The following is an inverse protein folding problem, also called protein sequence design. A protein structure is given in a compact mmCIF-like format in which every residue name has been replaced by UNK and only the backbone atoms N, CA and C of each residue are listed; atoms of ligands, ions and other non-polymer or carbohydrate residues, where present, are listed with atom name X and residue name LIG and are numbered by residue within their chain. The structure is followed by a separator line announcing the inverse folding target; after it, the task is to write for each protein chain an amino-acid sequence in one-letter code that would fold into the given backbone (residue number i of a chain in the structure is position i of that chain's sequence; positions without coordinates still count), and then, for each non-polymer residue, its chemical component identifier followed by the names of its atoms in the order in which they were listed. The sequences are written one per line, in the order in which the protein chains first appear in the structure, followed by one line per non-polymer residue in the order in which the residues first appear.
data_IF_893144757568
#
_entry.id   IF_893144757568
#
_cell.length_a   1.000
_cell.length_b   1.000
_cell.length_c   1.000
_cell.angle_alpha   90.00
_cell.angle_beta   90.00
_cell.angle_gamma   90.00
#
_symmetry.space_group_name_H-M   'P 1'
#
loop_
_entity.id
_entity.type
_entity.pdbx_description
1 polymer ?
#
# COMPACT_ATOMS: atom_id res chain seq x y z
N UNK A 1 98.99 4.00 18.99
CA UNK A 1 98.12 4.21 19.33
C UNK A 1 97.55 5.60 19.03
N UNK A 2 96.74 5.88 18.05
CA UNK A 2 95.96 5.95 17.01
C UNK A 2 94.67 6.85 18.59
N UNK A 3 94.54 7.76 18.50
CA UNK A 3 93.79 8.55 16.95
C UNK A 3 93.46 10.04 16.85
N UNK A 4 93.57 10.98 16.33
CA UNK A 4 92.71 11.07 15.13
C UNK A 4 91.42 11.74 15.42
N UNK A 5 91.42 13.12 15.14
CA UNK A 5 90.07 13.93 15.31
C UNK A 5 90.20 14.56 13.79
N UNK A 6 88.59 14.40 13.45
CA UNK A 6 88.23 14.46 11.94
C UNK A 6 87.35 15.94 12.21
N UNK A 7 87.03 17.10 10.90
CA UNK A 7 85.57 17.87 11.45
C UNK A 7 84.78 17.65 10.41
N UNK A 8 83.15 17.21 11.14
CA UNK A 8 82.50 17.20 9.99
C UNK A 8 81.60 18.73 10.62
N UNK A 9 81.42 19.09 9.25
CA UNK A 9 80.26 20.46 9.19
C UNK A 9 78.56 19.68 9.20
N UNK A 10 78.03 21.04 9.74
CA UNK A 10 76.36 20.39 9.86
C UNK A 10 75.80 20.72 8.51
N UNK A 11 75.49 19.65 7.79
CA UNK A 11 74.33 20.12 6.90
C UNK A 11 72.63 19.67 7.39
N UNK A 12 72.12 20.95 7.81
CA UNK A 12 70.82 20.99 7.81
C UNK A 12 69.53 20.95 6.77
N UNK A 13 69.22 19.58 7.20
CA UNK A 13 68.01 18.90 6.42
C UNK A 13 66.75 19.69 6.84
N UNK A 14 66.22 20.48 5.94
CA UNK A 14 65.13 20.72 6.70
C UNK A 14 63.76 20.11 6.02
N UNK A 15 63.51 19.15 6.96
CA UNK A 15 62.41 18.11 6.98
C UNK A 15 60.94 19.15 7.20
N UNK A 16 59.74 19.10 5.97
CA UNK A 16 59.03 19.24 6.78
C UNK A 16 57.96 18.72 7.18
N UNK A 17 57.25 19.25 7.87
CA UNK A 17 56.51 17.78 9.15
C UNK A 17 54.90 17.44 8.12
N UNK A 18 55.16 15.92 8.30
CA UNK A 18 53.93 14.91 7.82
C UNK A 18 52.67 15.49 7.93
N UNK A 19 52.19 16.11 6.88
CA UNK A 19 50.26 16.27 6.39
C UNK A 19 49.34 15.16 5.96
N UNK A 20 50.18 13.82 6.60
CA UNK A 20 49.51 12.68 5.97
C UNK A 20 48.11 12.45 6.45
N UNK A 21 48.58 11.98 8.08
CA UNK A 21 47.49 11.29 9.21
C UNK A 21 45.98 11.52 9.08
N UNK A 22 45.87 13.05 8.79
CA UNK A 22 44.51 13.93 9.28
C UNK A 22 43.32 13.40 7.95
N UNK A 23 44.27 12.82 6.75
CA UNK A 23 43.07 12.76 5.69
C UNK A 23 42.92 11.38 5.27
N UNK A 24 43.47 10.28 5.70
CA UNK A 24 43.51 8.86 6.26
C UNK A 24 42.62 8.83 7.67
N UNK A 25 42.11 9.69 8.32
CA UNK A 25 41.30 9.51 9.61
C UNK A 25 39.73 10.11 9.02
N UNK A 26 40.02 11.14 8.43
CA UNK A 26 38.95 11.65 7.20
C UNK A 26 38.06 10.48 6.62
N UNK A 27 39.44 9.94 5.61
CA UNK A 27 38.50 8.91 5.00
C UNK A 27 37.45 7.69 5.78
N UNK A 28 38.22 7.16 7.12
CA UNK A 28 38.06 6.46 7.27
C UNK A 28 36.73 6.61 7.95
N UNK A 29 36.60 7.73 8.87
CA UNK A 29 35.32 7.99 9.12
C UNK A 29 34.17 8.92 8.17
N UNK A 30 34.71 8.84 6.75
CA UNK A 30 33.71 8.90 5.94
C UNK A 30 32.82 7.70 5.31
N UNK A 31 34.07 6.85 5.29
CA UNK A 31 33.75 5.20 4.93
C UNK A 31 32.85 4.55 6.18
N UNK A 32 33.42 4.91 7.08
CA UNK A 32 32.21 4.40 8.96
C UNK A 32 30.77 5.17 8.61
N UNK A 33 31.04 6.37 8.35
CA UNK A 33 29.14 7.18 7.72
C UNK A 33 28.36 6.90 6.92
N UNK A 34 29.77 6.12 5.55
CA UNK A 34 28.95 5.64 4.55
C UNK A 34 27.94 4.53 4.63
N UNK A 35 28.66 3.40 5.53
CA UNK A 35 28.41 2.07 5.85
C UNK A 35 27.35 1.84 7.09
N UNK A 36 27.10 3.08 7.88
CA UNK A 36 25.99 3.28 9.24
C UNK A 36 24.49 3.34 7.95
N UNK A 37 25.27 4.61 7.08
CA UNK A 37 24.27 5.04 6.34
C UNK A 37 23.51 3.92 5.61
N UNK A 38 23.91 3.42 4.88
CA UNK A 38 23.93 2.05 3.88
C UNK A 38 23.06 0.90 5.10
N UNK A 39 23.00 0.63 5.93
CA UNK A 39 22.39 -0.46 7.23
C UNK A 39 20.93 0.31 7.78
N UNK A 40 21.35 1.96 8.04
CA UNK A 40 19.90 2.31 8.35
C UNK A 40 18.71 2.49 7.13
N UNK A 41 19.37 3.03 5.84
CA UNK A 41 18.82 2.79 4.38
C UNK A 41 17.58 1.48 4.59
N UNK A 42 18.40 0.11 4.66
CA UNK A 42 18.06 -1.35 4.62
C UNK A 42 17.36 -1.56 5.92
N UNK A 43 17.42 -1.14 7.24
CA UNK A 43 16.49 -1.15 8.20
C UNK A 43 15.17 -0.56 7.91
N UNK A 44 14.92 0.68 7.23
CA UNK A 44 14.04 1.63 6.98
C UNK A 44 12.87 1.05 6.20
N UNK A 45 13.95 0.24 4.95
CA UNK A 45 12.74 -0.13 4.14
C UNK A 45 12.73 -1.29 4.77
N UNK A 46 13.13 -2.28 5.37
CA UNK A 46 12.50 -3.62 6.00
C UNK A 46 11.61 -3.29 6.71
N UNK A 47 11.18 -2.12 7.51
CA UNK A 47 9.90 -1.55 8.69
C UNK A 47 9.27 -0.65 7.16
N UNK A 48 9.28 -0.45 5.95
CA UNK A 48 8.60 0.10 5.09
C UNK A 48 7.60 -1.35 4.72
N UNK A 49 8.52 -2.27 4.16
CA UNK A 49 7.50 -3.25 3.50
C UNK A 49 6.87 -4.53 4.65
N UNK A 50 7.48 -4.59 6.06
CA UNK A 50 6.29 -4.93 7.52
C UNK A 50 5.31 -4.23 7.86
N UNK A 51 5.69 -3.33 7.31
CA UNK A 51 4.42 -2.33 7.86
C UNK A 51 3.32 -2.06 6.55
N UNK A 52 3.65 -2.47 5.56
CA UNK A 52 2.89 -2.22 4.33
C UNK A 52 2.17 -3.72 3.97
N UNK A 53 3.00 -4.86 4.36
CA UNK A 53 1.99 -5.98 4.78
C UNK A 53 1.44 -5.89 5.94
N UNK A 54 1.28 -5.76 6.86
CA UNK A 54 0.55 -5.27 7.78
C UNK A 54 -0.59 -4.83 7.93
N UNK A 55 -1.04 -3.54 6.63
CA UNK A 55 -1.44 -3.21 6.71
C UNK A 55 -2.58 -3.57 5.32
N UNK A 56 -1.97 -4.79 4.11
CA UNK A 56 -2.44 -5.36 3.66
C UNK A 56 -3.10 -6.53 4.39
N UNK A 57 -2.79 -7.28 5.42
CA UNK A 57 -3.50 -7.89 6.51
C UNK A 57 -4.07 -7.91 6.96
N UNK A 58 -4.34 -6.41 7.66
CA UNK A 58 -5.06 -6.00 8.34
C UNK A 58 -6.54 -5.83 7.64
N UNK A 59 -6.42 -5.54 6.07
CA UNK A 59 -7.27 -4.67 5.35
C UNK A 59 -8.11 -5.99 4.93
N UNK A 60 -7.59 -7.36 4.62
CA UNK A 60 -7.93 -8.60 4.51
C UNK A 60 -8.99 -9.27 5.26
N UNK A 61 -8.27 -8.84 6.79
CA UNK A 61 -8.84 -9.57 7.83
C UNK A 61 -10.25 -8.91 8.08
N UNK A 62 -9.84 -7.57 8.00
CA UNK A 62 -11.53 -6.46 8.02
C UNK A 62 -12.42 -6.74 6.67
N UNK A 63 -12.15 -7.20 5.77
CA UNK A 63 -13.05 -7.92 4.57
C UNK A 63 -13.55 -9.19 4.84
N UNK A 64 -12.39 -9.90 5.75
CA UNK A 64 -13.39 -11.28 6.37
C UNK A 64 -13.97 -11.03 6.96
N UNK A 65 -13.89 -10.53 7.92
CA UNK A 65 -14.61 -10.41 9.03
C UNK A 65 -16.16 -9.76 8.43
N UNK A 66 -15.87 -8.96 7.52
CA UNK A 66 -17.89 -8.22 7.06
C UNK A 66 -17.89 -9.26 6.37
N UNK A 67 -17.35 -10.21 5.80
CA UNK A 67 -18.24 -11.11 5.11
C UNK A 67 -18.42 -12.19 6.42
N UNK A 68 -18.03 -12.50 7.31
CA UNK A 68 -18.83 -13.19 8.11
C UNK A 68 -19.65 -12.62 9.21
N UNK A 69 -19.61 -11.50 9.17
CA UNK A 69 -21.04 -10.39 9.97
C UNK A 69 -22.11 -10.30 8.84
N UNK A 70 -21.99 -10.34 7.35
CA UNK A 70 -23.36 -9.94 6.95
C UNK A 70 -23.55 -11.42 6.72
N UNK A 71 -22.86 -12.59 6.61
CA UNK A 71 -23.59 -14.00 7.10
C UNK A 71 -24.27 -14.03 7.99
N UNK A 72 -23.84 -13.79 9.25
CA UNK A 72 -24.66 -13.98 10.65
C UNK A 72 -25.58 -13.35 11.02
N UNK A 73 -25.73 -11.66 9.96
CA UNK A 73 -26.81 -11.49 9.75
C UNK A 73 -28.19 -11.64 9.21
N UNK A 74 -27.75 -12.34 8.04
CA UNK A 74 -28.07 -13.05 7.18
C UNK A 74 -28.87 -14.64 7.64
N UNK A 75 -28.36 -14.81 8.86
CA UNK A 75 -28.44 -16.47 9.20
C UNK A 75 -29.27 -16.15 10.67
N UNK A 76 -29.29 -14.64 11.27
CA UNK A 76 -30.50 -13.94 12.24
C UNK A 76 -31.43 -13.66 11.43
N UNK A 77 -32.02 -12.86 10.39
CA UNK A 77 -33.17 -12.60 10.04
C UNK A 77 -33.81 -14.03 9.43
N UNK A 78 -33.08 -14.86 8.86
CA UNK A 78 -33.62 -16.06 8.43
C UNK A 78 -34.47 -16.72 9.65
N UNK A 79 -33.79 -17.08 11.13
CA UNK A 79 -34.06 -17.29 12.17
C UNK A 79 -35.06 -16.29 12.81
N UNK A 80 -35.51 -15.03 12.17
CA UNK A 80 -36.45 -14.16 13.30
C UNK A 80 -37.63 -14.67 11.77
N UNK A 81 -37.20 -14.97 10.71
CA UNK A 81 -38.76 -15.60 9.88
C UNK A 81 -39.19 -17.11 10.32
N UNK A 82 -38.37 -17.66 10.59
CA UNK A 82 -38.91 -19.29 11.31
C UNK A 82 -39.74 -19.15 13.04
N UNK A 83 -39.28 -18.14 13.69
CA UNK A 83 -39.75 -17.42 15.13
C UNK A 83 -40.58 -17.15 14.62
N UNK A 84 -41.74 -16.52 13.92
CA UNK A 84 -42.77 -15.83 13.60
C UNK A 84 -43.22 -16.65 12.88
N UNK A 85 -43.46 -18.05 12.05
CA UNK A 85 -43.68 -19.10 11.87
C UNK A 85 -44.09 -19.93 12.83
N UNK A 86 -43.19 -19.81 14.00
CA UNK A 86 -43.47 -20.73 15.13
C UNK A 86 -44.31 -19.83 15.95
N UNK A 87 -44.38 -18.92 16.50
CA UNK A 87 -45.40 -18.36 16.99
C UNK A 87 -46.67 -18.24 16.31
N UNK A 88 -47.01 -18.13 14.99
CA UNK A 88 -48.17 -17.74 14.57
C UNK A 88 -48.88 -19.45 14.54
N UNK A 89 -47.98 -20.34 14.16
CA UNK A 89 -48.93 -21.80 14.49
C UNK A 89 -48.84 -22.56 16.05
N UNK A 90 -47.71 -21.75 16.22
CA UNK A 90 -48.60 -21.69 18.51
C UNK A 90 -49.85 -21.33 18.53
N UNK A 91 -49.81 -19.52 18.52
CA UNK A 91 -51.09 -19.19 18.97
C UNK A 91 -52.31 -19.81 18.04
N UNK A 92 -52.24 -20.64 17.37
CA UNK A 92 -53.25 -21.23 16.21
C UNK A 92 -53.39 -22.82 16.73
N UNK A 93 -52.80 -23.21 17.54
CA UNK A 93 -52.47 -24.19 18.29
C UNK A 93 -53.40 -23.81 19.70
N UNK A 94 -52.65 -22.61 20.53
CA UNK A 94 -53.23 -22.20 21.60
C UNK A 94 -54.73 -21.89 21.73
N UNK A 95 -55.19 -21.34 20.23
CA UNK A 95 -56.87 -21.05 20.31
C UNK A 95 -57.61 -22.17 20.07
N UNK A 96 -57.09 -23.09 18.84
CA UNK A 96 -58.06 -24.52 18.73
C UNK A 96 -58.06 -25.59 20.29
N UNK A 97 -57.01 -25.49 20.95
CA UNK A 97 -56.93 -25.66 22.35
C UNK A 97 -58.30 -25.08 23.33
N UNK A 98 -58.30 -23.71 23.02
CA UNK A 98 -59.37 -23.05 23.98
C UNK A 98 -60.95 -23.57 23.53
N UNK A 99 -60.94 -23.46 22.14
CA UNK A 99 -61.95 -23.89 21.52
C UNK A 99 -62.60 -25.06 22.35
N UNK A 100 -61.62 -25.54 22.30
CA UNK A 100 -62.50 -27.45 22.13
C UNK A 100 -62.55 -28.03 23.30
N UNK A 101 -61.58 -26.85 24.64
CA UNK A 101 -61.91 -27.03 25.95
C UNK A 101 -63.13 -26.38 26.22
N UNK A 102 -63.87 -25.50 25.61
CA UNK A 102 -65.26 -24.77 25.15
C UNK A 102 -66.30 -25.46 24.93
N UNK A 103 -66.01 -26.77 23.88
CA UNK A 103 -66.60 -27.52 23.50
C UNK A 103 -66.89 -28.62 24.32
N UNK A 104 -66.05 -29.16 24.67
CA UNK A 104 -66.35 -29.67 25.87
C UNK A 104 -67.15 -29.86 27.40
N UNK A 105 -66.47 -28.36 27.81
CA UNK A 105 -67.61 -28.02 28.80
C UNK A 105 -69.19 -27.59 28.44
N UNK A 106 -68.82 -27.26 26.87
CA UNK A 106 -70.52 -27.21 26.44
C UNK A 106 -71.76 -28.71 26.70
N UNK A 107 -70.52 -29.62 25.90
CA UNK A 107 -71.19 -30.82 25.53
C UNK A 107 -71.42 -31.55 27.03
N UNK A 108 -70.45 -31.27 28.27
CA UNK A 108 -70.99 -31.98 29.64
C UNK A 108 -72.44 -31.34 29.80
N UNK A 109 -72.09 -29.95 29.94
CA UNK A 109 -73.54 -28.99 30.10
C UNK A 109 -74.73 -29.32 29.92
N UNK A 110 -74.71 -29.92 28.13
CA UNK A 110 -75.74 -30.60 27.33
C UNK A 110 -76.08 -31.83 27.80
N UNK A 111 -75.08 -32.76 28.20
CA UNK A 111 -75.24 -33.80 28.76
C UNK A 111 -76.05 -33.66 30.09
N UNK A 112 -75.67 -33.08 30.84
CA UNK A 112 -76.25 -32.95 32.24
C UNK A 112 -78.14 -32.44 31.93
N UNK A 113 -78.31 -31.23 31.53
CA UNK A 113 -79.18 -30.88 31.21
C UNK A 113 -79.64 -31.97 30.69
N UNK A 114 -80.00 -32.59 29.55
CA UNK A 114 -80.54 -33.67 29.05
C UNK A 114 -81.04 -34.75 29.66
N UNK A 115 -79.91 -35.03 30.90
CA UNK A 115 -80.24 -36.05 31.57
C UNK A 115 -81.11 -35.73 32.67
N UNK A 116 -81.09 -34.38 32.99
CA UNK A 116 -82.04 -33.66 34.51
C UNK A 116 -83.75 -33.57 33.56
N UNK A 117 -83.96 -33.56 32.64
CA UNK A 117 -84.69 -33.60 31.79
C UNK A 117 -85.50 -34.69 31.39
N UNK A 118 -84.87 -35.56 31.33
CA UNK A 118 -85.43 -37.40 31.05
C UNK A 118 -85.53 -37.43 31.92
N UNK A 119 -84.87 -37.16 33.60
CA UNK A 119 -85.23 -37.39 34.94
C UNK A 119 -86.79 -37.09 35.15
N UNK A 120 -87.01 -35.29 34.93
CA UNK A 120 -88.12 -34.91 35.25
C UNK A 120 -89.35 -35.33 34.20
N UNK A 121 -89.13 -36.04 33.07
CA UNK A 121 -90.13 -36.04 32.33
C UNK A 121 -90.66 -37.99 32.63
N UNK A 122 -89.55 -38.38 33.25
CA UNK A 122 -90.16 -39.76 33.91
C UNK A 122 -90.78 -39.64 35.29
N UNK A 123 -90.34 -38.51 36.01
CA UNK A 123 -91.27 -38.44 37.38
C UNK A 123 -92.56 -37.83 37.14
N UNK A 124 -92.73 -37.15 35.68
CA UNK A 124 -93.96 -36.16 35.80
C UNK A 124 -94.98 -37.45 34.84
N UNK A 125 -94.43 -38.26 34.15
CA UNK A 125 -94.96 -39.45 34.40
C UNK A 125 -95.58 -39.98 34.99
N UNK A 126 -94.70 -40.46 36.24
CA UNK A 126 -95.15 -41.35 37.01
C UNK A 126 -96.09 -40.61 38.01
N UNK A 127 -95.98 -38.87 38.10
CA UNK A 127 -97.32 -38.52 38.67
C UNK A 127 -98.41 -38.38 38.03
N UNK A 128 -98.15 -37.55 37.24
CA UNK A 128 -99.72 -37.61 36.29
C UNK A 128 -99.99 -38.57 36.54
N UNK A 129 -99.34 -40.19 36.14
CA UNK A 129 -99.82 -41.15 35.92
C UNK A 129 -100.37 -42.22 37.48
N UNK A 130 -101.06 -41.51 38.04
CA UNK A 130 -101.65 -42.18 38.89
C UNK A 130 -102.79 -43.33 38.23
N UNK A 131 -102.95 -42.98 37.05
CA UNK A 131 -103.35 -44.41 36.45
C UNK A 131 -102.66 -45.56 36.10
N UNK A 132 -101.18 -45.79 37.08
CA UNK A 132 -100.43 -47.13 36.77
C UNK A 132 -101.30 -47.72 37.76
N UNK A 133 -102.41 -47.33 38.47
CA UNK A 133 -103.04 -48.15 39.55
C UNK A 133 -104.15 -48.75 38.09
N UNK A 134 -104.24 -48.24 37.22
CA UNK A 134 -104.89 -49.02 36.26
C UNK A 134 -104.57 -49.72 35.37
N UNK A 135 -103.07 -49.85 35.29
CA UNK A 135 -102.37 -50.78 34.90
C UNK A 135 -102.21 -52.38 35.37
N UNK A 136 -102.75 -52.00 36.67
CA UNK A 136 -103.11 -52.93 37.24
C UNK A 136 -104.36 -53.11 36.91
N UNK A 137 -105.31 -52.45 36.21
CA UNK A 137 -106.78 -52.72 36.15
C UNK A 137 -106.83 -53.65 34.81
N UNK A 138 -105.50 -53.25 33.67
CA UNK A 138 -105.33 -53.94 32.76
C UNK A 138 -105.63 -55.35 32.55
N UNK A 139 -105.71 -56.12 33.88
CA UNK A 139 -106.03 -57.62 33.94
C UNK A 139 -107.34 -57.71 34.68
N UNK A 140 -108.14 -56.66 35.22
CA UNK A 140 -109.02 -56.63 36.31
C UNK A 140 -110.61 -56.07 35.82
N UNK A 141 -110.25 -55.48 34.48
CA UNK A 141 -112.02 -55.07 33.97
C UNK A 141 -111.75 -55.00 32.70
N UNK A 142 -112.90 -55.84 31.85
CA UNK A 142 -113.07 -56.69 30.94
C UNK A 142 -114.20 -56.09 29.58
N UNK A 143 -114.96 -54.99 30.50
CA UNK A 143 -116.60 -54.37 29.62
C UNK A 143 -116.48 -53.13 28.79
N UNK A 144 -115.01 -52.41 28.65
CA UNK A 144 -114.93 -51.44 27.31
C UNK A 144 -114.31 -51.76 26.72
N UNK A 145 -114.25 -51.82 24.94
CA UNK A 145 -113.21 -52.27 23.99
C UNK A 145 -113.67 -50.79 23.56
N UNK A 146 -114.21 -49.40 24.21
CA UNK A 146 -114.07 -48.21 23.27
C UNK A 146 -112.60 -47.12 23.13
N UNK A 147 -111.62 -47.91 23.91
CA UNK A 147 -110.19 -47.14 23.72
C UNK A 147 -109.39 -47.44 23.44
N UNK A 148 -109.64 -49.40 23.03
CA UNK A 148 -107.67 -49.59 22.70
C UNK A 148 -106.78 -48.92 21.91
N UNK A 149 -107.36 -48.35 20.68
CA UNK A 149 -106.89 -47.25 19.92
C UNK A 149 -105.78 -46.28 20.90
N UNK A 150 -106.46 -45.64 21.98
CA UNK A 150 -105.69 -44.77 22.89
C UNK A 150 -105.08 -45.38 23.83
N UNK A 151 -105.45 -46.71 24.35
CA UNK A 151 -104.24 -47.03 25.46
C UNK A 151 -102.77 -47.68 24.31
N UNK A 152 -103.31 -47.79 22.69
CA UNK A 152 -102.08 -48.19 22.22
C UNK A 152 -101.46 -46.73 21.51
N UNK A 153 -102.38 -45.74 21.14
CA UNK A 153 -101.74 -44.57 21.08
C UNK A 153 -100.46 -44.17 22.23
N UNK A 154 -101.04 -44.36 24.55
CA UNK A 154 -100.53 -43.90 24.88
C UNK A 154 -99.31 -44.47 25.41
N UNK A 155 -99.11 -45.68 24.86
CA UNK A 155 -98.43 -47.21 25.02
C UNK A 155 -97.08 -46.85 24.14
N UNK A 156 -97.49 -45.85 22.74
CA UNK A 156 -96.63 -46.24 21.73
C UNK A 156 -96.37 -44.17 22.25
N UNK A 157 -96.93 -43.47 22.55
CA UNK A 157 -96.52 -42.02 22.84
C UNK A 157 -95.36 -42.20 23.86
N UNK A 158 -95.84 -42.97 25.39
CA UNK A 158 -94.30 -43.06 26.32
C UNK A 158 -93.49 -43.90 25.95
N UNK A 159 -93.71 -44.74 24.76
CA UNK A 159 -92.54 -45.52 24.70
C UNK A 159 -91.40 -44.59 23.47
N UNK A 160 -92.13 -44.16 22.36
CA UNK A 160 -91.64 -43.00 21.50
C UNK A 160 -90.94 -41.81 22.16
N UNK A 161 -91.62 -41.33 23.13
CA UNK A 161 -91.09 -40.43 23.85
C UNK A 161 -89.90 -40.25 24.86
N UNK A 162 -89.81 -41.80 25.48
CA UNK A 162 -88.74 -42.20 26.36
C UNK A 162 -87.73 -42.44 25.57
N UNK A 163 -87.68 -43.54 24.10
CA UNK A 163 -86.57 -43.53 23.20
C UNK A 163 -86.18 -42.60 22.60
N UNK A 164 -87.46 -41.51 22.30
CA UNK A 164 -86.44 -40.12 21.79
C UNK A 164 -85.62 -39.54 22.92
N UNK A 165 -85.88 -39.15 24.01
CA UNK A 165 -84.86 -38.70 24.64
C UNK A 165 -83.73 -39.63 25.10
N UNK A 166 -83.78 -40.94 24.88
CA UNK A 166 -82.73 -41.34 25.32
C UNK A 166 -81.67 -41.59 24.32
N UNK A 167 -82.27 -42.19 22.98
CA UNK A 167 -81.47 -41.58 21.71
C UNK A 167 -80.80 -39.90 21.76
N UNK A 168 -81.28 -39.17 21.96
CA UNK A 168 -80.95 -37.81 22.08
C UNK A 168 -79.59 -37.75 23.13
N UNK A 169 -79.96 -38.20 24.44
CA UNK A 169 -78.82 -38.38 25.54
C UNK A 169 -77.51 -39.62 24.86
N UNK A 170 -77.59 -40.72 24.35
CA UNK A 170 -76.83 -41.30 23.84
C UNK A 170 -76.17 -40.16 22.29
N UNK A 171 -76.69 -39.83 21.57
CA UNK A 171 -76.06 -38.85 20.73
C UNK A 171 -75.01 -37.95 21.02
N UNK A 172 -75.72 -37.22 21.98
CA UNK A 172 -75.01 -36.23 22.93
C UNK A 172 -73.73 -36.63 23.78
N UNK A 173 -73.83 -37.74 24.25
CA UNK A 173 -72.82 -38.76 24.95
C UNK A 173 -71.83 -38.89 24.18
N UNK A 174 -71.95 -39.59 22.52
CA UNK A 174 -71.32 -39.65 21.92
C UNK A 174 -70.60 -38.62 21.03
N UNK A 175 -71.14 -37.20 20.95
CA UNK A 175 -70.71 -36.13 20.74
C UNK A 175 -69.74 -36.16 21.61
N UNK A 176 -70.09 -35.43 23.06
CA UNK A 176 -68.95 -35.44 24.13
C UNK A 176 -67.56 -36.59 24.24
N UNK A 177 -68.27 -37.39 23.91
CA UNK A 177 -66.86 -38.87 23.32
C UNK A 177 -65.76 -38.11 22.69
N UNK A 178 -66.42 -38.14 21.52
CA UNK A 178 -65.39 -36.86 20.24
C UNK A 178 -64.94 -35.69 20.40
N UNK A 179 -65.83 -34.70 21.09
CA UNK A 179 -65.06 -33.64 21.54
C UNK A 179 -63.70 -33.93 23.08
N UNK A 180 -64.12 -34.75 23.76
CA UNK A 180 -62.57 -34.96 24.71
C UNK A 180 -61.40 -35.62 23.98
N UNK A 181 -61.65 -36.83 23.49
CA UNK A 181 -60.90 -37.59 22.18
C UNK A 181 -59.77 -36.52 21.22
N UNK A 182 -60.86 -35.42 20.66
CA UNK A 182 -60.10 -34.31 19.96
C UNK A 182 -59.40 -33.43 21.21
N UNK A 183 -59.78 -33.22 21.86
CA UNK A 183 -59.26 -32.23 23.24
C UNK A 183 -58.09 -32.77 23.65
N UNK A 184 -58.13 -33.80 23.78
CA UNK A 184 -56.28 -34.90 23.90
C UNK A 184 -55.76 -34.74 22.55
N UNK A 185 -56.03 -34.26 21.52
CA UNK A 185 -54.89 -34.19 20.67
C UNK A 185 -54.77 -33.15 20.31
N UNK A 186 -55.81 -31.97 20.63
CA UNK A 186 -55.26 -30.77 20.56
C UNK A 186 -54.27 -30.13 21.80
N UNK A 187 -54.46 -31.02 22.85
CA UNK A 187 -53.44 -30.67 23.58
C UNK A 187 -51.87 -31.04 23.49
N UNK A 188 -52.23 -32.50 22.85
CA UNK A 188 -50.62 -32.90 22.29
C UNK A 188 -50.00 -32.06 21.09
N UNK A 189 -50.78 -31.15 20.39
CA UNK A 189 -50.79 -30.43 19.17
C UNK A 189 -50.12 -29.18 19.83
N UNK A 190 -50.94 -28.43 20.71
CA UNK A 190 -50.08 -27.52 21.52
C UNK A 190 -48.86 -27.88 22.48
N UNK A 191 -48.79 -28.64 22.95
CA UNK A 191 -47.42 -28.70 23.55
C UNK A 191 -46.50 -29.35 22.49
N UNK A 192 -46.24 -29.89 21.63
CA UNK A 192 -45.59 -29.96 20.43
C UNK A 192 -45.29 -28.73 19.47
N UNK A 193 -46.32 -27.85 19.64
CA UNK A 193 -45.98 -26.23 19.41
C UNK A 193 -45.19 -25.54 19.57
N UNK A 194 -45.44 -25.29 21.18
CA UNK A 194 -44.69 -24.67 22.52
C UNK A 194 -43.01 -25.37 22.58
N UNK A 195 -43.05 -26.56 22.71
CA UNK A 195 -41.70 -27.30 22.19
C UNK A 195 -41.16 -26.48 21.13
N UNK A 196 -41.90 -26.79 20.03
CA UNK A 196 -41.32 -26.39 18.64
C UNK A 196 -40.87 -24.77 18.60
N UNK A 197 -42.00 -24.17 19.56
CA UNK A 197 -41.25 -22.09 19.21
C UNK A 197 -39.80 -22.07 20.33
N UNK A 198 -40.18 -22.78 21.60
CA UNK A 198 -39.03 -22.63 22.58
C UNK A 198 -37.86 -23.24 21.46
N UNK A 199 -37.55 -24.03 20.97
CA UNK A 199 -36.96 -24.25 20.14
C UNK A 199 -36.41 -23.70 19.75
N UNK A 200 -37.03 -23.04 18.90
CA UNK A 200 -36.86 -22.11 17.67
C UNK A 200 -36.25 -20.96 18.60
N UNK A 201 -36.81 -20.00 19.56
CA UNK A 201 -36.96 -19.22 20.25
C UNK A 201 -35.19 -19.22 21.09
N UNK A 202 -34.64 -20.13 20.91
CA UNK A 202 -33.20 -20.42 21.38
C UNK A 202 -32.05 -20.69 20.15
N UNK A 203 -32.56 -20.90 19.28
CA UNK A 203 -31.91 -20.52 17.97
C UNK A 203 -31.87 -19.22 17.42
N UNK A 204 -32.84 -18.34 17.28
CA UNK A 204 -33.07 -16.59 17.25
C UNK A 204 -32.22 -15.96 18.28
N UNK A 205 -31.63 -15.99 19.29
CA UNK A 205 -30.76 -15.61 20.18
C UNK A 205 -29.45 -16.27 20.10
N UNK A 206 -29.30 -17.68 20.00
CA UNK A 206 -28.02 -18.00 19.04
C UNK A 206 -27.23 -17.40 18.09
N UNK A 207 -28.47 -16.82 16.91
CA UNK A 207 -28.00 -15.94 15.57
C UNK A 207 -27.62 -14.88 16.24
N UNK A 208 -28.90 -14.27 16.63
CA UNK A 208 -28.60 -12.58 17.48
C UNK A 208 -26.97 -12.54 17.63
N UNK A 209 -26.75 -13.47 19.19
CA UNK A 209 -25.54 -13.59 19.83
C UNK A 209 -24.26 -13.67 18.61
N UNK A 210 -24.78 -14.40 17.44
CA UNK A 210 -23.45 -14.74 16.63
C UNK A 210 -23.36 -13.22 16.07
N UNK A 211 -24.39 -12.39 15.22
CA UNK A 211 -24.14 -11.40 14.47
C UNK A 211 -23.62 -10.26 15.60
N UNK A 212 -24.24 -10.32 16.92
CA UNK A 212 -23.64 -8.81 17.98
C UNK A 212 -21.63 -9.50 17.84
N UNK A 213 -21.75 -10.48 17.95
CA UNK A 213 -20.28 -10.77 18.29
C UNK A 213 -19.28 -10.55 16.82
N UNK A 214 -19.63 -11.02 15.89
CA UNK A 214 -18.94 -10.56 14.32
C UNK A 214 -19.12 -9.26 14.13
N UNK A 215 -20.24 -8.34 14.66
CA UNK A 215 -19.91 -6.52 14.61
C UNK A 215 -18.91 -6.28 15.78
N UNK A 216 -18.93 -6.63 16.70
CA UNK A 216 -17.59 -6.65 17.78
C UNK A 216 -16.54 -7.01 17.23
N UNK A 217 -16.34 -7.82 16.65
CA UNK A 217 -15.31 -8.54 15.78
C UNK A 217 -15.00 -7.46 14.90
N UNK A 218 -15.56 -6.72 13.32
CA UNK A 218 -15.23 -6.20 12.90
C UNK A 218 -15.21 -4.77 13.10
N UNK A 219 -15.64 -4.02 14.09
CA UNK A 219 -15.20 -2.83 15.04
C UNK A 219 -13.89 -2.63 15.58
N UNK A 220 -13.64 -3.70 16.26
CA UNK A 220 -12.41 -4.10 16.85
C UNK A 220 -11.16 -4.05 15.55
N UNK A 221 -11.49 -5.00 14.26
CA UNK A 221 -10.90 -5.08 13.27
C UNK A 221 -10.65 -3.45 12.23
N UNK A 222 -11.60 -2.78 12.47
CA UNK A 222 -11.81 -1.62 12.18
C UNK A 222 -10.59 -0.71 12.30
N UNK A 223 -10.69 -0.61 14.27
CA UNK A 223 -9.39 -0.17 14.98
C UNK A 223 -8.14 -0.36 15.06
N UNK A 224 -7.95 -1.60 14.66
CA UNK A 224 -6.49 -2.64 14.52
C UNK A 224 -5.96 -2.26 12.66
N UNK A 225 -7.34 -2.02 11.68
CA UNK A 225 -6.59 -1.43 10.37
C UNK A 225 -6.21 0.00 10.56
N UNK A 226 -7.30 0.89 11.41
CA UNK A 226 -6.62 2.43 11.51
C UNK A 226 -5.50 2.77 12.34
N UNK A 227 -4.78 1.38 13.18
CA UNK A 227 -4.01 1.55 14.08
C UNK A 227 -2.66 0.96 13.38
N UNK A 228 -2.67 0.09 12.17
CA UNK A 228 -1.95 -0.49 11.19
C UNK A 228 -1.69 0.51 10.16
N UNK A 229 -2.67 1.29 9.47
CA UNK A 229 -2.05 2.78 8.79
C UNK A 229 -1.90 3.38 9.17
N UNK A 230 -2.02 3.92 10.45
CA UNK A 230 -1.18 5.42 11.17
C UNK A 230 0.11 4.61 11.48
N UNK A 231 0.44 3.49 11.97
CA UNK A 231 1.83 3.05 12.05
C UNK A 231 2.74 2.67 10.48
N UNK A 232 2.26 2.55 9.38
CA UNK A 232 2.88 2.68 8.15
C UNK A 232 2.87 4.25 7.53
N UNK A 233 2.14 5.20 8.02
CA UNK A 233 2.09 6.63 7.84
C UNK A 233 3.14 7.15 8.55
N UNK A 234 3.84 6.49 10.28
CA UNK A 234 4.85 7.10 10.78
C UNK A 234 5.95 6.99 10.21
N UNK A 235 6.31 5.51 9.85
CA UNK A 235 7.03 4.14 8.99
C UNK A 235 7.53 5.38 7.69
N UNK A 236 6.64 5.55 7.02
CA UNK A 236 6.73 6.15 5.64
C UNK A 236 7.32 8.33 6.10
N UNK A 237 7.20 8.35 7.71
CA UNK A 237 7.60 9.89 7.81
C UNK A 237 9.20 9.46 8.15
N UNK A 238 9.10 8.61 8.64
CA UNK A 238 10.56 8.30 9.17
C UNK A 238 11.79 8.03 8.48
N UNK A 239 11.03 7.21 7.02
CA UNK A 239 12.09 6.92 6.41
C UNK A 239 12.57 8.51 5.49
N UNK A 240 11.40 9.48 5.05
CA UNK A 240 11.37 10.41 4.48
C UNK A 240 12.20 11.54 5.48
N UNK A 241 12.26 11.29 6.89
CA UNK A 241 13.57 12.20 7.45
C UNK A 241 14.41 11.58 7.49
N UNK A 242 14.90 10.23 7.42
CA UNK A 242 16.01 9.52 7.16
C UNK A 242 16.74 9.60 5.78
N UNK A 243 16.08 10.12 4.40
CA UNK A 243 16.69 10.55 3.35
C UNK A 243 16.83 11.51 3.28
N UNK A 244 15.73 12.56 3.83
CA UNK A 244 16.41 13.88 4.04
C UNK A 244 17.51 14.54 4.41
N UNK A 245 18.00 13.40 6.10
CA UNK A 245 19.31 13.70 6.81
C UNK A 245 20.15 13.03 5.87
N UNK A 246 19.85 11.94 4.82
CA UNK A 246 20.65 11.69 4.00
C UNK A 246 21.34 12.15 2.76
N UNK A 247 20.47 12.94 2.39
CA UNK A 247 20.58 14.52 1.38
C UNK A 247 21.26 15.07 2.17
N UNK A 248 21.05 15.64 3.22
CA UNK A 248 22.09 16.40 3.77
C UNK A 248 23.20 16.60 3.94
N UNK A 249 23.50 15.35 4.70
CA UNK A 249 24.61 14.57 4.99
C UNK A 249 25.74 14.60 3.73
N UNK A 250 25.77 14.24 2.36
CA UNK A 250 25.74 14.39 1.35
C UNK A 250 25.65 15.38 0.14
N UNK A 251 25.26 16.38 0.62
CA UNK A 251 25.25 17.51 0.49
C UNK A 251 26.37 18.23 1.17
N UNK A 252 26.56 18.18 2.34
CA UNK A 252 27.60 18.81 3.10
C UNK A 252 29.29 17.98 2.89
N UNK A 253 29.27 16.44 2.57
CA UNK A 253 29.91 15.85 2.10
C UNK A 253 30.87 16.48 0.74
N UNK A 254 30.04 16.97 -0.17
CA UNK A 254 30.13 17.60 -1.18
C UNK A 254 30.54 18.74 -1.29
N UNK A 255 30.05 19.36 -0.39
CA UNK A 255 31.09 21.32 -0.13
C UNK A 255 32.12 20.84 0.57
N UNK A 256 32.10 20.15 1.24
CA UNK A 256 33.77 19.64 1.84
C UNK A 256 34.69 19.15 0.77
N UNK A 257 34.71 18.45 0.12
CA UNK A 257 35.33 18.30 -1.30
C UNK A 257 35.31 18.98 -2.31
N UNK A 258 34.20 19.93 -2.48
CA UNK A 258 34.86 21.24 -3.13
C UNK A 258 35.67 23.03 -2.64
N UNK A 259 35.45 22.56 -1.15
CA UNK A 259 36.44 23.22 -0.23
C UNK A 259 38.24 22.74 -0.21
N UNK A 260 37.94 21.48 -0.51
CA UNK A 260 39.48 21.12 -0.61
C UNK A 260 39.88 21.18 -1.59
N UNK A 261 39.33 21.23 -2.68
CA UNK A 261 40.10 20.80 -3.90
C UNK A 261 40.28 22.18 -4.43
N UNK A 262 39.22 23.08 -4.19
CA UNK A 262 39.43 24.69 -4.02
C UNK A 262 40.93 25.17 -3.60
N UNK A 263 40.75 24.69 -2.08
CA UNK A 263 42.17 24.70 -1.05
C UNK A 263 43.24 24.54 -2.24
N UNK A 264 43.46 22.97 -2.60
CA UNK A 264 43.99 22.72 -3.11
C UNK A 264 45.12 23.51 -4.86
N UNK A 265 44.04 23.76 -5.35
CA UNK A 265 44.24 24.48 -6.35
C UNK A 265 44.66 25.76 -6.15
N UNK A 266 44.54 26.48 -5.33
CA UNK A 266 44.83 27.75 -4.67
C UNK A 266 46.12 27.57 -3.93
N UNK A 267 46.58 26.46 -3.33
CA UNK A 267 48.13 25.96 -3.23
C UNK A 267 48.94 25.45 -4.30
N UNK A 268 48.26 24.77 -5.25
CA UNK A 268 48.89 24.83 -6.91
C UNK A 268 49.39 25.66 -7.47
N UNK A 269 48.31 26.75 -7.45
CA UNK A 269 48.51 28.55 -7.96
C UNK A 269 49.57 29.35 -7.54
N UNK A 270 49.17 29.13 -6.12
CA UNK A 270 50.67 30.11 -5.60
C UNK A 270 52.33 29.29 -5.60
N UNK A 271 52.05 27.73 -5.51
CA UNK A 271 53.27 27.23 -5.69
C UNK A 271 53.67 27.44 -7.43
N UNK A 272 52.77 27.69 -8.54
CA UNK A 272 53.13 27.99 -9.87
C UNK A 272 54.04 29.46 -10.07
N UNK A 273 53.15 30.53 -9.41
CA UNK A 273 53.39 31.41 -9.20
C UNK A 273 54.47 32.17 -8.31
N UNK A 274 55.36 31.12 -7.50
CA UNK A 274 56.55 31.44 -6.65
C UNK A 274 57.43 30.63 -7.54
N UNK A 275 57.39 29.54 -8.57
CA UNK A 275 58.28 29.29 -9.21
C UNK A 275 58.34 29.51 -10.54
N UNK A 276 57.32 30.74 -11.03
CA UNK A 276 57.97 31.35 -12.13
C UNK A 276 58.16 32.67 -11.48
N UNK A 277 57.90 33.59 -10.15
CA UNK A 277 58.45 34.59 -10.00
C UNK A 277 60.10 34.38 -9.53
N UNK A 278 60.64 32.99 -9.08
CA UNK A 278 61.93 32.37 -9.09
C UNK A 278 62.66 31.82 -10.20
N UNK A 279 61.86 31.59 -11.82
CA UNK A 279 62.28 32.11 -12.88
C UNK A 279 62.61 33.07 -13.71
N UNK A 280 61.91 34.13 -12.91
CA UNK A 280 62.12 35.56 -13.39
C UNK A 280 63.04 35.82 -12.99
N UNK A 281 63.26 35.64 -11.65
CA UNK A 281 64.34 36.48 -10.74
C UNK A 281 65.73 35.81 -11.52
N UNK A 282 65.73 34.53 -11.67
CA UNK A 282 67.06 33.65 -12.47
C UNK A 282 67.50 34.33 -14.09
N UNK A 283 66.33 34.11 -14.40
CA UNK A 283 66.26 35.19 -16.15
C UNK A 283 67.12 36.71 -15.96
N UNK A 284 66.55 37.22 -15.14
CA UNK A 284 66.99 38.72 -14.69
C UNK A 284 68.44 38.78 -14.53
N UNK A 285 68.87 37.51 -13.33
CA UNK A 285 70.14 37.61 -12.89
C UNK A 285 71.41 36.84 -13.87
N UNK A 286 71.20 36.35 -14.94
CA UNK A 286 71.69 35.93 -16.03
C UNK A 286 71.88 36.92 -17.55
N UNK A 287 70.79 37.50 -17.43
CA UNK A 287 70.92 38.73 -18.40
C UNK A 287 71.98 39.88 -17.82
N UNK A 288 71.78 40.23 -16.05
CA UNK A 288 72.66 41.01 -15.76
C UNK A 288 74.44 40.46 -16.07
N UNK A 289 74.38 39.50 -15.85
CA UNK A 289 75.48 38.58 -16.14
C UNK A 289 76.00 38.93 -17.90
N UNK A 290 75.31 38.47 -18.41
CA UNK A 290 75.60 38.39 -20.10
C UNK A 290 75.87 39.97 -20.53
N UNK A 291 74.99 41.02 -19.86
CA UNK A 291 75.29 42.34 -20.11
C UNK A 291 76.55 42.82 -19.43
N UNK A 292 77.25 42.25 -18.50
CA UNK A 292 78.47 42.85 -17.88
C UNK A 292 79.44 41.96 -18.77
N UNK A 293 79.60 40.85 -19.06
CA UNK A 293 80.53 40.04 -19.65
C UNK A 293 80.13 40.52 -21.27
N UNK A 294 79.21 40.79 -22.10
CA UNK A 294 79.06 41.78 -23.15
C UNK A 294 79.84 43.45 -23.00
N UNK A 295 79.82 44.34 -22.00
CA UNK A 295 80.39 45.36 -21.43
C UNK A 295 82.12 45.10 -21.39
N UNK A 296 82.55 43.78 -21.01
CA UNK A 296 84.11 43.20 -20.97
C UNK A 296 84.29 43.36 -22.15
N UNK A 297 83.85 42.76 -22.84
CA UNK A 297 83.93 42.21 -24.50
C UNK A 297 83.85 43.41 -25.03
N UNK A 298 83.17 44.28 -25.25
CA UNK A 298 83.12 45.40 -26.30
C UNK A 298 84.46 46.69 -25.44
N UNK A 299 84.95 46.79 -23.95
CA UNK A 299 85.87 47.43 -23.30
C UNK A 299 87.69 46.39 -23.99
N UNK A 300 86.98 45.15 -24.04
CA UNK A 300 88.59 44.45 -25.04
C UNK A 300 88.31 44.37 -26.59
N UNK A 301 87.41 44.93 -27.06
CA UNK A 301 87.60 45.18 -28.40
C UNK A 301 87.72 46.93 -29.04
N UNK A 302 88.22 47.66 -27.85
CA UNK A 302 88.33 48.65 -28.21
C UNK A 302 89.98 48.67 -28.78
N UNK A 303 90.25 48.43 -29.92
CA UNK A 303 91.56 48.58 -30.95
C UNK A 303 90.82 48.65 -32.55
N UNK A 304 91.50 49.28 -33.33
CA UNK A 304 90.88 49.97 -34.79
C UNK A 304 90.95 49.28 -35.94
N UNK A 305 89.77 48.45 -36.60
CA UNK A 305 89.75 48.52 -38.13
C UNK A 305 88.32 47.91 -38.19
N UNK A 306 87.76 47.63 -39.19
CA UNK A 306 87.83 48.78 -40.59
C UNK A 306 86.80 47.84 -41.35
N UNK A 307 85.68 48.65 -41.94
CA UNK A 307 84.74 47.72 -43.00
C UNK A 307 83.50 46.91 -42.96
N UNK A 308 82.54 47.10 -43.96
CA UNK A 308 81.67 46.46 -44.11
C UNK A 308 81.35 45.36 -45.41
N UNK A 309 80.36 44.63 -45.65
CA UNK A 309 79.27 45.52 -46.28
C UNK A 309 77.64 44.17 -45.79
N UNK A 310 76.90 44.87 -46.31
CA UNK A 310 75.03 44.32 -46.02
C UNK A 310 74.89 42.70 -46.79
N UNK A 311 73.73 42.07 -46.71
CA UNK A 311 72.42 42.32 -46.04
C UNK A 311 71.93 41.06 -45.44
N UNK A 312 70.53 41.14 -45.50
CA UNK A 312 69.28 41.31 -45.45
C UNK A 312 68.41 41.01 -44.65
N UNK A 313 66.83 41.52 -44.89
CA UNK A 313 65.65 41.29 -44.12
C UNK A 313 65.08 41.20 -45.20
N UNK A 314 63.32 40.71 -45.24
CA UNK A 314 62.73 40.15 -44.02
C UNK A 314 61.39 39.26 -43.76
N UNK A 315 60.72 38.33 -42.95
CA UNK A 315 59.30 37.99 -43.12
C UNK A 315 59.68 37.85 -41.52
N UNK A 316 57.72 38.18 -41.08
CA UNK A 316 56.61 38.83 -41.31
C UNK A 316 56.09 39.01 -40.45
N UNK A 317 54.97 40.55 -40.47
CA UNK A 317 54.35 40.29 -39.19
C UNK A 317 52.52 40.89 -39.63
N UNK A 318 51.51 40.36 -39.80
CA UNK A 318 50.39 39.90 -39.98
C UNK A 318 49.86 38.62 -38.88
N UNK A 319 48.58 38.77 -38.38
CA UNK A 319 47.61 39.93 -37.93
C UNK A 319 46.55 39.48 -38.80
N UNK A 320 45.12 39.72 -37.94
CA UNK A 320 43.75 39.58 -38.90
C UNK A 320 43.15 37.97 -39.09
N UNK A 321 41.99 37.42 -38.93
CA UNK A 321 41.03 37.98 -38.59
C UNK A 321 40.05 37.01 -37.58
N UNK A 322 38.92 38.17 -37.34
CA UNK A 322 38.11 36.96 -35.90
C UNK A 322 37.23 36.22 -37.18
N UNK A 323 36.78 34.71 -36.37
CA UNK A 323 36.09 34.11 -37.00
C UNK A 323 34.69 33.37 -35.90
N UNK A 324 33.61 33.55 -35.84
CA UNK A 324 32.79 33.75 -35.16
C UNK A 324 32.99 32.24 -34.12
N UNK A 325 32.94 32.57 -32.68
CA UNK A 325 32.36 31.94 -31.28
C UNK A 325 31.46 30.42 -31.50
N UNK A 326 31.81 29.31 -32.26
CA UNK A 326 31.04 27.81 -32.08
C UNK A 326 31.83 27.72 -30.43
N UNK A 327 31.60 27.80 -29.22
CA UNK A 327 32.15 27.38 -28.27
C UNK A 327 32.33 25.62 -28.17
N UNK A 328 33.06 25.23 -27.82
CA UNK A 328 33.59 23.49 -27.67
C UNK A 328 33.73 22.61 -28.77
N UNK A 329 34.01 21.74 -28.13
CA UNK A 329 34.35 20.13 -28.12
C UNK A 329 33.00 19.59 -28.78
N UNK A 330 33.14 19.05 -29.99
CA UNK A 330 32.28 18.20 -30.62
C UNK A 330 31.89 17.20 -29.22
N UNK A 331 31.09 16.27 -28.72
CA UNK A 331 30.61 15.43 -28.18
C UNK A 331 30.26 14.09 -29.50
N UNK A 332 29.82 12.88 -28.61
CA UNK A 332 29.46 12.13 -29.51
C UNK A 332 28.10 11.77 -29.51
N UNK A 333 26.91 11.55 -30.28
CA UNK A 333 25.44 11.76 -30.24
C UNK A 333 25.22 10.31 -29.45
N UNK A 334 24.76 10.41 -28.15
CA UNK A 334 25.00 9.41 -27.66
C UNK A 334 23.88 8.34 -27.73
N UNK A 335 22.59 8.44 -28.31
CA UNK A 335 21.62 7.90 -28.78
C UNK A 335 21.44 7.74 -30.39
N UNK A 336 20.95 7.29 -30.65
CA UNK A 336 20.73 7.56 -32.58
C UNK A 336 18.68 7.80 -32.88
N UNK A 337 18.19 8.88 -32.51
CA UNK A 337 16.88 9.39 -32.22
C UNK A 337 16.58 10.71 -32.28
N UNK A 338 15.12 11.54 -32.36
CA UNK A 338 14.65 12.21 -32.76
C UNK A 338 15.12 12.93 -31.23
N UNK A 339 15.65 14.60 -31.07
CA UNK A 339 15.48 14.84 -29.54
C UNK A 339 13.53 15.10 -29.58
N UNK A 340 13.06 14.81 -28.30
CA UNK A 340 11.47 14.48 -28.05
C UNK A 340 11.34 15.57 -26.93
N UNK A 341 12.27 16.24 -26.14
CA UNK A 341 12.48 17.25 -24.95
C UNK A 341 13.58 17.85 -25.26
N UNK A 342 13.84 19.41 -25.25
CA UNK A 342 15.07 20.14 -25.26
C UNK A 342 15.05 20.41 -23.80
N UNK A 343 16.30 21.38 -23.13
CA UNK A 343 16.71 21.75 -22.26
C UNK A 343 16.17 23.08 -21.92
N UNK A 344 15.97 22.66 -20.99
CA UNK A 344 15.17 24.36 -20.27
C UNK A 344 13.69 24.31 -19.53
N UNK A 345 13.10 24.95 -18.89
CA UNK A 345 11.65 25.62 -18.50
C UNK A 345 10.74 24.98 -19.03
N UNK A 346 9.66 24.08 -18.37
CA UNK A 346 9.04 23.01 -19.12
C UNK A 346 8.08 22.70 -18.33
N UNK A 347 6.90 22.39 -18.03
CA UNK A 347 5.84 21.26 -17.01
C UNK A 347 6.24 20.15 -17.55
N UNK A 348 6.51 19.78 -16.20
CA UNK A 348 6.90 18.26 -15.64
C UNK A 348 5.17 17.21 -16.63
N UNK A 349 5.33 16.21 -17.75
CA UNK A 349 4.76 15.70 -18.05
C UNK A 349 4.10 14.68 -16.89
N UNK A 350 4.80 14.40 -16.20
CA UNK A 350 4.41 13.54 -15.05
C UNK A 350 3.70 14.20 -13.88
N UNK A 351 4.47 15.27 -13.32
CA UNK A 351 4.70 15.83 -11.99
C UNK A 351 3.17 17.32 -12.35
N UNK A 352 3.58 17.62 -13.20
CA UNK A 352 2.42 18.75 -13.80
C UNK A 352 2.84 19.93 -13.21
N UNK A 353 4.20 20.26 -12.57
CA UNK A 353 4.37 21.33 -12.85
C UNK A 353 5.49 22.21 -13.09
N UNK A 354 5.60 23.83 -12.89
CA UNK A 354 7.53 23.67 -13.86
C UNK A 354 8.11 23.56 -13.26
N UNK A 355 9.35 22.69 -14.07
CA UNK A 355 10.35 22.32 -13.89
C UNK A 355 11.30 23.06 -14.61
N UNK A 356 12.96 23.32 -14.06
CA UNK A 356 13.96 22.89 -15.11
C UNK A 356 14.05 21.23 -15.65
N UNK A 357 13.99 21.38 -16.87
CA UNK A 357 14.51 20.31 -17.38
C UNK A 357 16.06 20.47 -17.78
N UNK A 358 16.59 19.58 -16.66
CA UNK A 358 18.18 19.89 -16.67
C UNK A 358 19.33 18.66 -17.88
N UNK A 359 18.46 18.85 -18.68
CA UNK A 359 18.89 17.66 -20.15
C UNK A 359 18.22 17.47 -20.91
N UNK A 360 18.49 16.72 -21.93
CA UNK A 360 18.10 16.68 -23.51
C UNK A 360 17.12 15.32 -23.74
N UNK A 361 16.08 15.01 -24.04
CA UNK A 361 15.74 13.53 -24.01
C UNK A 361 15.73 13.00 -25.93
N UNK A 362 15.90 12.32 -25.99
CA UNK A 362 16.42 11.52 -27.48
C UNK A 362 15.73 10.22 -26.96
N UNK A 363 14.09 10.51 -28.13
CA UNK A 363 13.26 8.97 -28.07
C UNK A 363 13.64 8.52 -29.03
N UNK A 364 14.07 7.19 -28.94
CA UNK A 364 14.28 6.13 -29.57
C UNK A 364 13.90 4.42 -28.70
N UNK A 365 14.01 3.44 -29.53
CA UNK A 365 12.87 2.06 -29.04
C UNK A 365 14.02 1.99 -27.32
N UNK A 366 13.15 1.04 -26.63
CA UNK A 366 13.55 0.19 -25.68
C UNK A 366 14.44 -0.58 -26.16
N UNK A 367 15.51 -0.97 -25.21
CA UNK A 367 17.06 -1.57 -25.85
C UNK A 367 18.01 -0.95 -27.06
N UNK A 368 17.22 -0.01 -27.35
CA UNK A 368 18.19 0.12 -28.63
C UNK A 368 19.88 0.90 -27.32
N UNK A 369 20.56 0.86 -28.31
CA UNK A 369 22.15 1.10 -27.66
C UNK A 369 22.40 2.47 -27.17
N UNK A 370 22.65 2.57 -25.74
CA UNK A 370 23.43 3.81 -25.58
C UNK A 370 24.82 3.88 -25.95
N UNK A 371 25.73 5.07 -26.26
CA UNK A 371 26.78 5.41 -26.79
C UNK A 371 27.31 6.54 -25.63
N UNK A 372 29.09 6.13 -25.37
CA UNK A 372 29.92 7.29 -24.53
C UNK A 372 30.10 8.22 -25.31
N UNK A 373 29.60 10.06 -25.38
CA UNK A 373 30.12 11.07 -25.74
C UNK A 373 30.96 11.48 -25.80
N UNK A 374 31.93 11.10 -25.17
CA UNK A 374 33.51 10.97 -25.36
C UNK A 374 34.10 10.03 -24.70
N UNK A 375 35.65 9.96 -24.85
CA UNK A 375 36.34 8.87 -23.87
C UNK A 375 36.75 9.45 -22.58
N UNK A 376 36.67 8.66 -21.39
CA UNK A 376 36.48 9.08 -20.40
C UNK A 376 36.63 8.00 -19.14
N UNK A 377 36.66 8.09 -18.01
CA UNK A 377 36.26 6.98 -16.65
C UNK A 377 34.53 7.19 -16.80
N UNK A 378 34.44 6.32 -16.45
CA UNK A 378 32.90 6.00 -15.60
C UNK A 378 33.08 6.13 -14.05
N UNK A 379 32.50 7.43 -13.61
CA UNK A 379 32.69 7.88 -12.46
C UNK A 379 31.27 7.45 -11.32
N UNK A 380 30.75 7.44 -11.83
CA UNK A 380 29.46 6.55 -10.85
C UNK A 380 28.38 6.13 -12.17
N UNK A 381 27.91 4.34 -11.44
CA UNK A 381 26.40 3.62 -12.25
C UNK A 381 25.30 3.80 -10.69
N UNK A 382 24.30 3.69 -11.14
CA UNK A 382 23.25 4.36 -10.28
C UNK A 382 22.74 2.79 -10.53
N UNK A 383 21.87 2.29 -10.29
CA UNK A 383 20.31 1.41 -10.09
C UNK A 383 19.05 2.19 -10.25
N UNK A 384 18.32 1.83 -10.76
CA UNK A 384 16.88 2.53 -10.85
C UNK A 384 16.68 2.91 -9.01
N UNK A 385 16.80 1.80 -8.79
CA UNK A 385 16.21 1.60 -6.69
C UNK A 385 16.59 3.09 -6.25
N UNK A 386 17.80 3.30 -6.56
CA UNK A 386 18.98 4.10 -5.38
C UNK A 386 19.18 6.05 -6.62
N UNK A 387 18.43 5.97 -7.82
CA UNK A 387 18.68 6.56 -8.64
C UNK A 387 17.24 7.75 -8.47
N UNK A 388 16.46 7.64 -7.85
CA UNK A 388 14.76 8.05 -7.84
C UNK A 388 14.27 8.35 -9.38
N UNK A 389 14.15 9.68 -9.60
CA UNK A 389 13.60 9.93 -10.52
C UNK A 389 14.45 9.72 -12.07
N UNK A 390 15.68 9.86 -12.08
CA UNK A 390 16.22 9.27 -13.15
C UNK A 390 16.27 8.21 -13.80
N UNK A 391 16.32 6.92 -12.99
CA UNK A 391 15.65 5.80 -13.11
C UNK A 391 17.71 4.62 -13.27
N UNK A 392 17.73 3.68 -13.99
CA UNK A 392 19.02 3.06 -14.00
C UNK A 392 19.74 4.35 -15.20
N UNK A 393 21.37 5.12 -14.41
CA UNK A 393 22.24 6.22 -14.36
C UNK A 393 23.58 5.16 -14.64
N UNK A 394 23.88 6.03 -15.26
CA UNK A 394 25.71 5.92 -15.86
C UNK A 394 26.37 7.71 -15.92
N UNK A 395 27.31 8.02 -15.17
CA UNK A 395 27.78 9.20 -15.18
C UNK A 395 29.21 8.64 -15.48
N UNK A 396 29.51 9.50 -16.79
CA UNK A 396 31.47 9.34 -16.99
C UNK A 396 32.09 11.01 -16.80
N UNK A 397 32.98 11.31 -16.22
CA UNK A 397 33.63 11.97 -16.40
C UNK A 397 34.98 11.76 -17.75
N UNK A 398 35.06 12.73 -18.34
CA UNK A 398 35.81 13.24 -19.06
C UNK A 398 37.13 13.91 -19.38
N UNK A 399 37.21 14.73 -18.01
CA UNK A 399 38.17 15.23 -17.33
C UNK A 399 38.49 16.25 -18.06
N UNK A 400 39.36 17.56 -18.33
CA UNK A 400 39.62 18.60 -19.14
C UNK A 400 39.72 18.42 -20.71
N UNK A 401 38.21 19.16 -21.26
CA UNK A 401 38.13 19.13 -22.73
C UNK A 401 38.79 20.71 -23.06
N UNK A 402 39.50 20.92 -23.77
CA UNK A 402 39.11 22.45 -24.23
C UNK A 402 39.63 23.78 -22.94
N UNK A 403 40.13 23.07 -22.37
CA UNK A 403 40.46 24.39 -20.82
C UNK A 403 39.37 24.02 -19.99
N UNK A 404 37.98 23.63 -19.89
CA UNK A 404 36.81 23.22 -19.24
C UNK A 404 36.90 21.39 -18.74
N UNK A 405 36.46 21.60 -17.71
CA UNK A 405 36.17 19.90 -16.96
C UNK A 405 34.57 19.72 -17.18
N UNK A 406 35.03 18.22 -17.83
CA UNK A 406 33.17 17.86 -18.50
C UNK A 406 32.95 16.51 -18.40
N UNK A 407 32.03 16.67 -17.87
CA UNK A 407 30.78 15.21 -17.74
C UNK A 407 29.64 14.68 -18.71
N UNK A 408 29.75 14.29 -18.48
CA UNK A 408 28.10 13.40 -18.75
C UNK A 408 27.26 12.61 -18.29
N UNK A 409 25.93 12.49 -18.47
CA UNK A 409 24.84 11.60 -18.03
C UNK A 409 24.38 11.18 -19.00
N UNK A 410 23.69 9.77 -18.43
CA UNK A 410 22.87 9.11 -19.39
C UNK A 410 21.70 8.66 -18.57
N UNK A 411 20.51 8.40 -18.60
CA UNK A 411 19.71 8.37 -17.38
C UNK A 411 18.25 7.53 -18.29
N UNK A 412 17.41 6.97 -17.06
CA UNK A 412 16.45 6.08 -17.64
C UNK A 412 16.95 5.22 -18.55
N UNK A 413 17.64 4.07 -18.26
CA UNK A 413 18.35 3.02 -18.85
C UNK A 413 17.68 2.10 -18.63
N UNK A 414 17.56 0.91 -19.50
CA UNK A 414 17.29 -0.72 -19.16
C UNK A 414 18.12 -1.37 -18.44
N UNK A 415 19.26 -1.29 -18.71
CA UNK A 415 20.59 -1.70 -18.37
C UNK A 415 22.18 -0.61 -18.72
N UNK A 416 23.07 -0.88 -18.19
CA UNK A 416 24.25 -0.58 -18.29
C UNK A 416 25.39 -1.47 -18.02
N UNK A 417 26.46 -1.40 -19.19
CA UNK A 417 27.39 -2.45 -19.35
C UNK A 417 28.57 -2.38 -18.96
N UNK A 418 28.55 -1.13 -18.19
CA UNK A 418 29.80 -0.57 -17.68
C UNK A 418 29.61 -0.27 -16.06
N UNK A 419 30.81 -0.18 -15.14
CA UNK A 419 31.10 -0.10 -14.06
C UNK A 419 31.99 1.09 -13.48
N UNK A 420 31.33 1.41 -12.29
CA UNK A 420 32.50 2.90 -11.91
C UNK A 420 33.95 2.46 -12.33
N UNK A 421 35.11 3.35 -12.37
CA UNK A 421 36.32 3.05 -12.52
C UNK A 421 36.73 2.71 -13.70
N UNK A 422 35.39 2.37 -14.71
CA UNK A 422 35.53 1.64 -15.75
C UNK A 422 36.53 2.82 -16.85
N UNK A 423 37.33 2.68 -17.66
CA UNK A 423 37.50 3.34 -18.84
C UNK A 423 36.46 2.96 -20.12
N UNK A 424 36.33 3.90 -20.34
CA UNK A 424 35.62 3.80 -21.90
C UNK A 424 35.85 4.96 -23.06
N UNK A 425 35.99 4.66 -24.06
CA UNK A 425 36.17 5.21 -25.73
C UNK A 425 35.16 5.88 -26.14
N UNK A 426 35.14 7.50 -26.58
CA UNK A 426 34.08 7.88 -27.34
C UNK A 426 33.50 7.12 -28.45
N UNK A 427 32.33 6.91 -28.11
CA UNK A 427 31.58 5.95 -29.39
C UNK A 427 31.11 4.34 -28.66
N UNK A 428 31.98 4.49 -27.29
CA UNK A 428 31.74 3.03 -27.16
C UNK A 428 30.37 2.68 -26.36
N UNK A 429 29.72 1.37 -26.70
CA UNK A 429 28.54 0.95 -26.05
C UNK A 429 28.55 1.06 -24.78
N UNK A 430 27.35 1.86 -23.99
CA UNK A 430 27.32 1.90 -22.49
C UNK A 430 26.80 1.20 -21.60
N UNK A 431 25.42 1.63 -22.42
CA UNK A 431 23.89 0.44 -21.92
C UNK A 431 23.03 0.62 -22.65
N UNK A 432 22.19 0.15 -22.56
CA UNK A 432 20.41 0.60 -23.30
C UNK A 432 19.39 1.58 -23.15
N UNK A 433 18.76 2.19 -24.32
CA UNK A 433 17.86 2.60 -23.54
C UNK A 433 16.47 2.03 -22.67
N UNK A 434 15.64 2.21 -22.06
CA UNK A 434 14.73 2.20 -21.01
C UNK A 434 13.77 2.97 -21.10
N UNK A 435 12.88 2.98 -19.91
CA UNK A 435 11.81 3.50 -19.27
C UNK A 435 11.61 3.94 -17.71
N UNK A 436 12.84 3.46 -17.15
CA UNK A 436 13.35 3.67 -15.46
C UNK A 436 13.04 5.11 -14.77
N UNK A 437 12.35 4.88 -13.95
CA UNK A 437 12.16 6.03 -12.71
C UNK A 437 10.83 6.95 -13.37
N UNK A 438 11.40 7.99 -13.13
CA UNK A 438 10.18 8.70 -13.81
C UNK A 438 10.15 9.01 -15.39
N UNK A 439 9.89 7.84 -15.94
CA UNK A 439 10.05 8.28 -17.36
C UNK A 439 8.05 8.40 -17.90
N UNK A 440 7.93 8.93 -19.24
CA UNK A 440 7.04 8.69 -19.91
C UNK A 440 6.83 7.63 -20.74
N UNK A 441 7.64 7.10 -21.50
CA UNK A 441 8.18 6.49 -22.41
C UNK A 441 9.24 6.29 -22.32
N UNK A 442 10.21 5.09 -23.86
CA UNK A 442 11.48 4.54 -23.91
C UNK A 442 12.27 5.64 -24.55
N UNK A 443 12.76 6.36 -23.71
CA UNK A 443 14.21 7.41 -24.28
C UNK A 443 15.30 7.46 -23.44
N UNK A 444 16.26 8.18 -23.85
CA UNK A 444 17.73 8.85 -23.09
C UNK A 444 17.69 10.09 -22.67
N UNK A 445 17.65 10.48 -21.77
CA UNK A 445 17.75 11.53 -20.68
C UNK A 445 19.31 11.93 -20.56
N UNK A 446 19.70 12.90 -21.23
CA UNK A 446 20.96 12.80 -21.26
C UNK A 446 21.42 14.38 -21.23
N UNK A 447 22.71 14.38 -19.49
CA UNK A 447 23.11 15.36 -19.37
C UNK A 447 24.45 15.99 -19.81
N UNK A 448 24.74 17.39 -19.66
CA UNK A 448 26.41 17.56 -20.09
C UNK A 448 26.45 18.83 -18.83
N UNK A 449 27.80 18.64 -17.81
CA UNK A 449 28.32 19.31 -17.06
C UNK A 449 29.40 19.75 -17.34
N UNK A 450 29.65 21.00 -17.15
CA UNK A 450 30.39 22.10 -17.75
C UNK A 450 31.13 22.54 -16.09
N UNK A 451 32.40 22.78 -16.08
CA UNK A 451 32.88 22.61 -14.96
C UNK A 451 31.81 22.39 -13.87
N UNK A 452 30.93 21.63 -13.55
CA UNK A 452 30.21 20.87 -12.28
C UNK A 452 28.98 21.58 -12.68
N UNK A 453 28.57 22.73 -13.49
CA UNK A 453 27.23 22.87 -13.98
C UNK A 453 26.55 22.05 -15.01
N UNK A 454 25.06 22.53 -14.52
CA UNK A 454 24.34 21.61 -15.50
C UNK A 454 24.37 22.93 -17.20
N UNK A 455 24.48 21.75 -17.98
CA UNK A 455 24.47 23.03 -19.42
C UNK A 455 23.52 22.51 -20.26
N UNK A 456 22.60 23.23 -21.54
CA UNK A 456 22.08 22.65 -22.51
C UNK A 456 22.97 21.54 -23.19
N UNK A 457 22.88 20.26 -23.02
CA UNK A 457 23.53 19.61 -24.53
C UNK A 457 23.19 19.77 -25.64
N UNK A 458 22.47 20.71 -26.51
CA UNK A 458 22.50 20.63 -27.70
C UNK A 458 23.36 21.57 -28.20
N UNK A 459 24.24 22.10 -28.35
CA UNK A 459 25.24 22.93 -28.72
C UNK A 459 26.40 22.37 -29.20
N UNK A 460 26.42 20.97 -28.18
CA UNK A 460 27.56 19.91 -28.06
C UNK A 460 27.43 18.85 -29.14
N UNK A 461 26.52 18.41 -29.54
CA UNK A 461 25.93 17.65 -30.39
C UNK A 461 25.61 17.65 -31.62
#
# INVERSE_FOLDING_TARGET
MLTGLIVIGCLGSLTAPARADDLDDQQANLQSQLQQSVTDIDNHHAALDAATAQVVSSRQALADAQAVLAKAQSERDAAYAVDQQKANALASAEQELSDAKTAVSLGKNAVAAQQSKAAQDMRTTHQQNTGLISLGMLFVDTEDVGSVSSRVQWASTLYNANSTELNRLTQLQLQLQNAQTQLATLEDNARVAREAAAAQLSRTQAAEQAADSAANQVSQLVAANEAAEASAAQVLADERAAHASMQAQMDSVTQAIQERNARQAAEAAAAAAAAQAAAEAAAAAAAQQAAEAAAAAQQAAAAPAAAAPAAAAPADTSSSTAAASSSGFPLYTPANGPYTSPFGWRTNPVLGYSELHDGLDIGAGCNTPVYAAASGTVGQTVPEWSSGGWGNRVIIDHGWIDGVQVSTGYNHLSSYIVGPGQWVNRGQVIGYIGTTGLSTGCHLHFHVWINGQVTNPAPYL
#
